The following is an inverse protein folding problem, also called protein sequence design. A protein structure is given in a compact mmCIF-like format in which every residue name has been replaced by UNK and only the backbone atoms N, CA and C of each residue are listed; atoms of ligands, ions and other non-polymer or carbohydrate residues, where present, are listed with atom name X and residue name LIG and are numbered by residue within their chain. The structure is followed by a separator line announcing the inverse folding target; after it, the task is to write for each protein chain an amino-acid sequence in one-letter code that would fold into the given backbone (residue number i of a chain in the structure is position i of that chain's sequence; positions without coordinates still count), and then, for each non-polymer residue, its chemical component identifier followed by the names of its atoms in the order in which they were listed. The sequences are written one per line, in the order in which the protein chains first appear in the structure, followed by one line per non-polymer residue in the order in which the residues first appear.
data_IF_180325161391
#
_entry.id   IF_180325161391
#
_cell.length_a   1.000
_cell.length_b   1.000
_cell.length_c   1.000
_cell.angle_alpha   90.00
_cell.angle_beta   90.00
_cell.angle_gamma   90.00
#
_symmetry.space_group_name_H-M   'P 1'
#
loop_
_entity.id
_entity.type
_entity.pdbx_description
1 polymer ?
#
# COMPACT_ATOMS: atom_id res chain seq x y z
N UNK A 1 3.33 21.33 -8.32
CA UNK A 1 3.95 20.35 -9.35
C UNK A 1 4.93 20.76 -10.32
N UNK A 2 4.82 22.21 -11.08
CA UNK A 2 5.77 22.33 -12.01
C UNK A 2 7.05 22.74 -11.74
N UNK A 3 7.32 23.60 -10.15
CA UNK A 3 7.92 24.32 -9.13
C UNK A 3 8.75 22.98 -8.43
N UNK A 4 8.45 21.74 -8.86
CA UNK A 4 9.48 20.42 -8.09
C UNK A 4 9.47 19.79 -9.46
N UNK A 5 9.86 20.48 -10.67
CA UNK A 5 10.09 19.29 -11.68
C UNK A 5 9.34 18.15 -12.31
N UNK A 6 7.93 18.67 -11.61
CA UNK A 6 6.87 17.64 -12.65
C UNK A 6 6.39 18.13 -13.73
N UNK A 7 5.95 17.38 -14.58
CA UNK A 7 5.23 17.92 -16.05
C UNK A 7 4.03 17.24 -16.11
N UNK A 8 3.14 18.11 -16.08
CA UNK A 8 1.58 17.86 -16.38
C UNK A 8 1.02 17.27 -17.76
N UNK A 9 0.55 16.12 -17.76
CA UNK A 9 0.12 16.21 -19.32
C UNK A 9 -1.65 16.26 -18.61
N UNK A 10 -1.91 17.39 -19.65
CA UNK A 10 -3.40 17.60 -20.04
C UNK A 10 -4.31 16.13 -20.17
N UNK A 11 -5.61 15.83 -19.79
CA UNK A 11 -6.23 14.53 -19.91
C UNK A 11 -7.41 15.83 -20.77
N UNK A 12 -7.95 15.07 -21.93
CA UNK A 12 -8.77 15.42 -22.63
C UNK A 12 -10.48 14.73 -22.21
N UNK A 13 -11.05 14.74 -21.72
CA UNK A 13 -12.09 14.93 -21.16
C UNK A 13 -13.42 14.00 -22.24
N UNK A 14 -13.32 15.09 -23.62
CA UNK A 14 -13.67 14.04 -25.03
C UNK A 14 -13.43 13.07 -25.05
N UNK A 15 -12.20 12.46 -25.48
CA UNK A 15 -12.26 11.47 -25.73
C UNK A 15 -11.86 10.27 -24.74
N UNK A 16 -12.27 10.68 -23.14
CA UNK A 16 -11.85 9.62 -22.60
C UNK A 16 -10.74 8.77 -22.10
N UNK A 17 -9.48 9.09 -22.66
CA UNK A 17 -7.99 8.46 -22.79
C UNK A 17 -7.44 9.50 -22.72
N UNK A 18 -6.27 8.99 -21.71
CA UNK A 18 -4.67 9.87 -21.56
C UNK A 18 -4.03 9.21 -22.87
N UNK A 19 -4.09 10.56 -23.82
CA UNK A 19 -2.86 10.67 -24.55
C UNK A 19 -1.59 9.55 -24.19
N UNK A 20 -0.12 8.77 -24.72
CA UNK A 20 0.73 8.57 -24.37
C UNK A 20 0.78 7.96 -23.01
N UNK A 21 0.22 7.48 -22.40
CA UNK A 21 -0.21 6.77 -21.34
C UNK A 21 1.32 6.15 -20.44
N UNK A 22 2.09 5.25 -21.88
CA UNK A 22 3.05 5.03 -21.50
C UNK A 22 4.59 5.38 -20.77
N UNK A 23 4.15 6.66 -20.91
CA UNK A 23 4.89 8.48 -20.53
C UNK A 23 5.05 8.57 -19.35
N UNK A 24 3.57 8.34 -19.01
CA UNK A 24 3.23 8.74 -17.70
C UNK A 24 3.48 7.83 -16.49
N UNK A 25 3.63 8.89 -15.37
CA UNK A 25 4.54 8.38 -13.79
C UNK A 25 3.48 7.87 -13.11
N UNK A 26 2.81 9.13 -13.01
CA UNK A 26 1.60 9.07 -11.97
C UNK A 26 0.41 9.67 -12.73
N UNK A 27 -0.64 9.03 -11.99
CA UNK A 27 -2.24 9.57 -12.56
C UNK A 27 -2.57 10.19 -11.25
N UNK A 28 -3.36 10.51 -11.17
CA UNK A 28 -3.90 11.98 -9.63
C UNK A 28 -5.48 11.84 -10.25
N UNK A 29 -6.01 11.08 -9.37
CA UNK A 29 -7.68 10.73 -9.39
C UNK A 29 -8.14 10.25 -8.01
N UNK A 30 -9.12 11.05 -7.75
CA UNK A 30 -10.11 10.73 -6.91
C UNK A 30 -10.42 9.50 -6.87
N UNK A 31 -11.09 8.68 -8.24
CA UNK A 31 -11.60 7.77 -8.42
C UNK A 31 -11.01 6.84 -9.07
N UNK A 32 -11.69 5.66 -9.17
CA UNK A 32 -11.02 4.50 -10.34
C UNK A 32 -11.79 4.61 -11.54
N UNK A 33 -12.79 4.94 -11.74
CA UNK A 33 -14.03 5.18 -12.71
C UNK A 33 -13.21 6.18 -14.10
N UNK A 34 -12.62 5.90 -15.10
CA UNK A 34 -11.90 6.23 -15.98
C UNK A 34 -11.55 4.82 -16.64
N UNK A 35 -11.52 5.68 -18.50
CA UNK A 35 -11.41 4.45 -19.06
C UNK A 35 -9.85 4.04 -19.01
N UNK A 36 -8.98 4.29 -19.01
CA UNK A 36 -7.59 3.93 -19.02
C UNK A 36 -7.29 3.40 -17.37
N UNK A 37 -8.27 3.35 -16.27
CA UNK A 37 -7.68 3.05 -14.99
C UNK A 37 -7.14 1.31 -14.98
N UNK A 38 -7.79 -0.10 -15.76
CA UNK A 38 -6.92 -1.17 -15.45
C UNK A 38 -6.11 -0.67 -16.43
N UNK A 39 -5.78 -0.65 -17.97
CA UNK A 39 -4.46 0.14 -18.41
C UNK A 39 -3.29 0.50 -17.79
N UNK A 40 -3.85 1.24 -16.97
CA UNK A 40 -2.55 1.94 -15.74
C UNK A 40 -2.00 1.10 -15.22
N UNK A 41 -2.68 -0.12 -14.40
CA UNK A 41 -2.67 -0.86 -13.17
C UNK A 41 -1.53 -1.92 -14.35
N UNK A 42 -2.33 -2.35 -15.61
CA UNK A 42 -1.58 -3.21 -16.56
C UNK A 42 0.53 -2.66 -16.76
N UNK A 43 0.18 -1.38 -16.91
CA UNK A 43 1.78 -0.54 -17.13
C UNK A 43 2.70 -0.77 -15.73
N UNK A 44 1.71 -0.92 -14.40
CA UNK A 44 2.13 -0.33 -13.11
C UNK A 44 2.34 1.35 -12.69
N UNK A 45 1.57 2.07 -13.56
CA UNK A 45 1.44 3.27 -13.28
C UNK A 45 0.45 3.24 -11.46
N UNK A 46 1.59 3.89 -11.10
CA UNK A 46 0.00 3.94 -9.55
C UNK A 46 -0.90 5.39 -10.02
N UNK A 47 -2.53 5.03 -9.68
CA UNK A 47 -2.90 5.70 -9.52
C UNK A 47 -3.19 6.33 -8.24
N UNK A 48 -3.26 7.82 -7.73
CA UNK A 48 -3.47 8.15 -6.86
C UNK A 48 -4.30 9.54 -6.39
N UNK A 49 -4.52 9.52 -5.14
CA UNK A 49 -5.27 10.82 -4.66
C UNK A 49 -4.40 12.01 -4.49
N UNK A 50 -5.00 13.08 -5.11
CA UNK A 50 -4.85 14.52 -4.79
C UNK A 50 -4.02 14.75 -3.91
N UNK A 51 -4.33 14.30 -2.70
CA UNK A 51 -3.55 14.06 -1.22
C UNK A 51 -2.14 13.78 -1.21
N UNK A 52 -2.14 12.71 -2.18
CA UNK A 52 -0.49 12.50 -2.45
C UNK A 52 0.47 13.40 -2.47
N UNK A 53 0.03 14.09 -3.88
CA UNK A 53 0.86 15.59 -4.14
C UNK A 53 1.01 16.39 -3.07
N UNK A 54 -0.22 16.67 -2.42
CA UNK A 54 0.21 17.83 -1.37
C UNK A 54 0.68 17.13 0.12
N UNK A 55 0.48 16.12 0.46
CA UNK A 55 1.66 15.39 1.15
C UNK A 55 3.07 15.04 1.34
N UNK A 56 3.12 14.54 -0.41
CA UNK A 56 5.00 14.43 -0.93
C UNK A 56 5.36 15.74 -0.90
N UNK A 57 4.47 17.07 -1.47
CA UNK A 57 5.01 18.38 -1.23
C UNK A 57 5.47 18.98 0.19
N UNK A 58 4.76 18.29 1.06
CA UNK A 58 4.70 19.21 2.31
C UNK A 58 5.71 17.96 2.98
N UNK A 59 6.53 17.15 2.38
CA UNK A 59 7.29 16.07 3.40
C UNK A 59 8.64 16.41 2.62
N UNK A 60 8.67 16.86 0.75
CA UNK A 60 9.70 17.58 0.23
C UNK A 60 10.16 16.03 -0.06
N UNK A 61 9.51 15.05 -0.59
CA UNK A 61 10.04 13.63 -0.95
C UNK A 61 8.52 13.06 -1.60
N UNK A 62 8.59 12.80 -2.43
CA UNK A 62 7.49 11.37 -2.62
C UNK A 62 7.02 10.53 -1.99
N UNK A 63 5.40 10.43 -1.32
CA UNK A 63 5.42 9.35 -0.39
C UNK A 63 4.96 8.20 -1.20
N UNK A 64 4.75 7.30 -0.22
CA UNK A 64 4.63 5.85 -0.94
C UNK A 64 3.33 5.85 -1.95
N UNK A 65 2.92 5.78 -2.82
CA UNK A 65 1.45 5.91 -3.53
C UNK A 65 0.67 5.10 -3.30
N UNK A 66 1.17 3.41 -2.62
CA UNK A 66 -0.32 2.70 -2.69
C UNK A 66 -1.02 3.33 -1.38
N UNK A 67 -0.31 4.07 -0.48
CA UNK A 67 -1.63 4.71 0.76
C UNK A 67 -2.22 5.66 0.66
N UNK A 68 -2.19 6.24 -0.84
CA UNK A 68 -3.24 7.12 -1.61
C UNK A 68 -3.84 6.74 -2.95
N UNK A 69 -4.10 5.27 -3.06
CA UNK A 69 -5.22 4.83 -4.16
C UNK A 69 -6.15 4.69 -3.90
N UNK A 70 -7.24 5.32 -4.53
CA UNK A 70 -8.51 5.54 -4.46
C UNK A 70 -9.01 4.32 -4.54
N UNK A 71 -8.48 3.26 -4.87
CA UNK A 71 -9.28 1.69 -5.05
C UNK A 71 -9.97 1.32 -3.75
N UNK A 72 -10.33 1.41 -3.20
CA UNK A 72 -11.28 0.74 -1.84
C UNK A 72 -11.25 -0.53 -1.78
N UNK A 73 -11.23 -1.54 -2.69
CA UNK A 73 -10.26 -2.48 -2.30
C UNK A 73 -9.08 -2.77 -2.22
N UNK A 74 -8.57 -1.78 -1.63
CA UNK A 74 -6.75 -1.46 -1.26
C UNK A 74 -6.84 -0.86 0.18
N UNK A 75 -7.72 -1.40 0.79
CA UNK A 75 -8.06 -0.36 2.18
C UNK A 75 -6.56 -1.00 3.30
N UNK A 76 -6.02 -1.91 2.88
CA UNK A 76 -4.62 -2.18 3.59
C UNK A 76 -3.48 -1.92 3.40
N UNK A 77 -3.40 -0.56 2.27
CA UNK A 77 -2.49 -0.12 1.72
C UNK A 77 -1.20 0.17 2.48
N UNK A 78 -1.68 0.81 4.04
CA UNK A 78 -0.41 1.15 5.24
C UNK A 78 -0.21 0.34 6.25
N UNK A 79 -0.96 -1.38 5.91
CA UNK A 79 -0.54 -2.26 6.70
C UNK A 79 0.49 -2.90 6.23
N UNK A 80 1.74 -2.89 7.00
CA UNK A 80 2.71 -4.18 6.85
C UNK A 80 2.61 -5.23 8.18
N UNK A 81 2.51 -6.81 7.60
CA UNK A 81 2.46 -7.64 8.58
C UNK A 81 3.93 -8.65 8.57
N UNK A 82 3.91 -9.00 9.76
CA UNK A 82 5.21 -9.75 9.80
C UNK A 82 4.48 -11.58 10.51
N UNK A 83 4.21 -12.77 10.26
CA UNK A 83 3.51 -13.48 11.04
C UNK A 83 4.87 -14.21 11.56
N UNK A 84 4.20 -14.77 12.70
CA UNK A 84 5.20 -15.06 13.94
C UNK A 84 4.93 -16.70 13.46
N UNK A 85 5.41 -17.66 14.79
CA UNK A 85 5.16 -19.27 14.83
C UNK A 85 3.75 -19.71 14.40
N UNK A 86 3.20 -19.70 12.98
CA UNK A 86 1.76 -20.13 12.91
C UNK A 86 1.67 -20.88 12.25
N UNK A 87 0.78 -22.04 11.57
CA UNK A 87 0.76 -23.00 10.95
C UNK A 87 0.95 -22.74 9.26
N UNK A 88 1.50 -23.01 8.31
CA UNK A 88 1.98 -22.76 7.06
C UNK A 88 0.42 -22.49 6.37
N UNK A 89 -0.33 -23.10 6.29
CA UNK A 89 -1.76 -23.25 5.69
C UNK A 89 -2.24 -21.68 5.73
N UNK A 90 -2.35 -21.48 7.25
CA UNK A 90 -2.68 -20.22 7.79
C UNK A 90 -2.00 -18.71 7.22
N UNK A 91 -0.78 -19.17 7.55
CA UNK A 91 0.48 -17.82 6.68
C UNK A 91 -0.09 -17.61 5.32
N UNK A 92 0.07 -18.90 4.89
CA UNK A 92 -0.30 -18.65 3.28
C UNK A 92 -1.77 -17.88 2.96
N UNK A 93 -2.60 -18.02 3.53
CA UNK A 93 -4.18 -17.63 3.46
C UNK A 93 -3.74 -16.18 4.08
N UNK A 94 -3.17 -15.99 5.15
CA UNK A 94 -3.28 -14.49 5.77
C UNK A 94 -2.11 -13.59 4.83
N UNK A 95 -1.04 -14.00 4.28
CA UNK A 95 -0.07 -13.59 3.48
C UNK A 95 -0.97 -13.17 2.24
N UNK A 96 -1.67 -14.08 1.42
CA UNK A 96 -2.21 -13.73 0.35
C UNK A 96 -3.41 -12.59 0.19
N UNK A 97 -4.74 -13.04 1.55
CA UNK A 97 -5.83 -11.88 1.59
C UNK A 97 -4.75 -10.48 2.18
N UNK A 98 -3.90 -10.32 2.83
CA UNK A 98 -3.32 -9.07 2.80
C UNK A 98 -2.63 -8.70 1.31
N UNK A 99 -2.13 -9.31 1.29
CA UNK A 99 -1.54 -8.92 -0.29
C UNK A 99 -2.47 -7.90 -1.46
N UNK A 100 -3.41 -9.18 -1.37
CA UNK A 100 -4.77 -8.69 -2.21
C UNK A 100 -5.64 -7.75 -1.69
N UNK A 101 -5.59 -7.25 -0.77
CA UNK A 101 -6.31 -6.06 0.16
C UNK A 101 -5.17 -4.97 0.48
N UNK A 102 -4.36 -5.06 -0.54
CA UNK A 102 -3.14 -3.72 -0.92
C UNK A 102 -1.75 -3.64 0.37
N UNK A 103 -1.70 -4.88 1.40
CA UNK A 103 -0.48 -4.96 2.24
C UNK A 103 0.22 -5.64 1.86
N UNK A 104 1.62 -5.28 2.39
CA UNK A 104 2.68 -5.76 2.49
C UNK A 104 3.21 -6.83 3.52
N UNK A 105 4.13 -7.97 3.01
CA UNK A 105 4.24 -8.64 3.78
C UNK A 105 6.26 -8.62 4.35
N UNK A 106 6.36 -8.47 5.52
CA UNK A 106 7.76 -8.74 5.79
C UNK A 106 7.93 -9.87 6.45
N UNK A 107 9.24 -10.46 6.08
CA UNK A 107 9.87 -11.58 6.54
C UNK A 107 10.80 -11.68 7.70
N UNK A 108 10.74 -10.49 8.28
CA UNK A 108 11.39 -10.12 9.50
C UNK A 108 11.14 -9.03 10.31
N UNK A 109 11.08 -9.03 11.46
CA UNK A 109 10.48 -8.06 12.34
C UNK A 109 11.27 -6.95 12.45
N UNK A 110 10.42 -5.73 11.55
CA UNK A 110 11.50 -4.47 11.49
C UNK A 110 10.73 -3.22 12.20
N UNK A 111 10.79 -1.89 12.18
CA UNK A 111 10.37 -0.89 12.77
C UNK A 111 9.58 -0.69 11.57
N UNK A 112 9.14 -1.16 10.61
CA UNK A 112 7.87 -0.62 9.74
C UNK A 112 6.90 -1.44 9.66
N UNK A 113 6.89 -2.92 10.08
CA UNK A 113 5.92 -3.62 10.82
C UNK A 113 4.51 -2.69 11.18
N UNK A 114 3.55 -3.01 10.75
CA UNK A 114 2.38 -2.14 11.65
C UNK A 114 1.57 -3.86 12.91
N UNK A 115 2.21 -4.79 12.38
CA UNK A 115 0.63 -6.11 12.94
C UNK A 115 1.82 -7.15 12.81
N UNK A 116 1.80 -7.66 14.30
CA UNK A 116 2.49 -8.91 14.09
C UNK A 116 1.58 -9.76 14.64
N UNK A 117 1.55 -11.32 13.46
CA UNK A 117 0.18 -12.01 13.59
C UNK A 117 1.10 -13.35 14.47
N UNK A 118 0.63 -13.75 16.09
CA UNK A 118 1.29 -14.54 16.38
C UNK A 118 -0.46 -15.29 17.04
N UNK A 119 -0.18 -16.55 17.65
CA UNK A 119 -1.07 -17.70 18.12
C UNK A 119 -0.71 -17.43 19.71
N UNK A 120 -0.20 -17.03 19.91
CA UNK A 120 0.45 -16.74 21.60
C UNK A 120 1.20 -15.48 22.01
N UNK A 121 1.27 -15.14 22.89
CA UNK A 121 2.43 -13.86 23.39
C UNK A 121 3.81 -14.21 23.68
N UNK A 122 3.55 -15.27 23.86
CA UNK A 122 5.12 -16.51 24.04
C UNK A 122 6.04 -16.32 22.81
N UNK A 123 5.39 -16.24 21.50
CA UNK A 123 6.37 -16.43 20.19
C UNK A 123 7.37 -15.57 21.03
N UNK A 124 8.70 -15.92 19.89
CA UNK A 124 9.94 -15.48 20.10
C UNK A 124 9.83 -13.74 19.37
N UNK A 125 9.35 -13.61 18.37
CA UNK A 125 8.97 -12.33 17.78
C UNK A 125 8.10 -11.41 18.86
N UNK A 126 7.02 -12.10 18.91
CA UNK A 126 6.26 -11.27 20.18
C UNK A 126 7.27 -10.22 21.70
N UNK A 127 7.92 -11.68 22.17
CA UNK A 127 8.90 -10.85 22.79
C UNK A 127 10.00 -10.22 22.84
N UNK A 128 10.27 -10.40 21.11
CA UNK A 128 11.21 -9.39 20.58
C UNK A 128 10.65 -8.03 20.63
N UNK A 129 9.50 -7.50 20.24
CA UNK A 129 8.82 -6.59 19.70
C UNK A 129 8.29 -5.98 21.39
N UNK A 130 8.20 -6.65 22.29
CA UNK A 130 7.28 -5.86 23.69
C UNK A 130 8.81 -6.14 24.50
N UNK A 131 9.88 -6.79 24.14
CA UNK A 131 10.92 -5.97 24.90
C UNK A 131 11.98 -4.83 23.99
N UNK A 132 11.85 -4.99 22.66
CA UNK A 132 11.82 -3.16 22.04
C UNK A 132 11.32 -2.21 21.81
N UNK A 133 10.03 -2.38 22.43
CA UNK A 133 9.14 -1.34 22.51
C UNK A 133 8.43 -0.98 21.15
N UNK A 134 8.40 -1.88 20.55
CA UNK A 134 8.31 -1.59 18.56
C UNK A 134 6.51 -1.43 19.00
N UNK A 135 6.01 -0.20 18.32
CA UNK A 135 5.12 0.44 18.10
C UNK A 135 4.14 -0.20 16.47
N UNK A 136 3.41 -1.24 17.22
CA UNK A 136 3.06 -2.39 16.67
C UNK A 136 1.79 -3.01 17.44
N UNK A 137 0.73 -3.46 16.46
CA UNK A 137 -0.13 -4.44 16.89
C UNK A 137 0.00 -6.19 16.70
N UNK A 138 -0.21 -6.87 17.85
CA UNK A 138 0.21 -7.85 17.87
C UNK A 138 -1.20 -8.55 17.90
N UNK A 139 -1.71 -9.87 16.95
CA UNK A 139 -3.24 -9.97 16.70
C UNK A 139 -2.42 -11.48 16.23
N UNK A 140 -4.35 -11.80 16.26
CA UNK A 140 -4.09 -13.58 15.89
C UNK A 140 -4.58 -13.71 14.30
N UNK A 141 -3.89 -14.62 13.64
CA UNK A 141 -4.47 -15.15 12.74
C UNK A 141 -5.87 -15.18 11.73
N UNK A 142 -7.12 -15.46 12.29
CA UNK A 142 -8.69 -14.38 11.94
C UNK A 142 -8.79 -12.89 11.87
N UNK A 143 -7.78 -12.30 12.19
CA UNK A 143 -7.69 -10.96 12.49
C UNK A 143 -8.39 -10.49 10.75
N UNK A 144 -7.81 -10.37 10.01
CA UNK A 144 -7.83 -10.22 8.70
C UNK A 144 -9.25 -11.18 8.04
N UNK A 145 -10.26 -12.39 8.41
CA UNK A 145 -10.95 -12.88 7.86
C UNK A 145 -12.32 -11.94 7.86
#
# INVERSE_FOLDING_TARGET
MAAESGTIVPFDPFKGRIDRLEEITYIVSETTDFPDYYRALDLMIHVVKPTWVTESLRARKPKNPRTYSPDSALFMSDVVICCGDIPTGDKEAVEGGVMAMGGQIALTLTKQVTHLLALDVSDDRCQLAISKRLQLTIVLPHWCV
#
